data_IF_451949364502
#
_entry.id   IF_451949364502
#
_cell.length_a   1.000
_cell.length_b   1.000
_cell.length_c   1.000
_cell.angle_alpha   90.00
_cell.angle_beta   90.00
_cell.angle_gamma   90.00
#
_symmetry.space_group_name_H-M   'P 1'
#
loop_
_entity.id
_entity.type
_entity.pdbx_description
1 polymer ?
#
# COMPACT_ATOMS: atom_id res chain seq x y z
N UNK A 1 -0.17 9.65 -12.00
CA UNK A 1 -0.76 10.87 -11.09
C UNK A 1 -2.36 11.19 -11.38
N UNK A 2 -3.10 11.01 -10.45
CA UNK A 2 -4.45 11.40 -10.98
C UNK A 2 -4.64 12.85 -11.17
N UNK A 3 -5.08 12.89 -12.43
CA UNK A 3 -6.31 14.35 -12.46
C UNK A 3 -7.65 14.39 -11.56
N UNK A 4 -7.70 15.63 -11.36
CA UNK A 4 -8.86 15.95 -10.71
C UNK A 4 -10.22 16.12 -11.52
N UNK A 5 -11.27 15.97 -11.04
CA UNK A 5 -12.59 15.96 -12.23
C UNK A 5 -12.68 17.30 -12.95
N UNK A 6 -12.85 17.12 -14.44
CA UNK A 6 -13.51 18.68 -14.76
C UNK A 6 -14.89 18.51 -14.88
N UNK A 7 -14.85 19.84 -13.84
CA UNK A 7 -16.26 19.89 -13.22
C UNK A 7 -17.01 21.11 -14.44
N UNK A 8 -18.39 20.11 -14.66
CA UNK A 8 -19.28 20.91 -15.51
C UNK A 8 -21.01 20.90 -14.74
N UNK A 9 -20.42 20.51 -13.11
CA UNK A 9 -21.09 20.67 -12.16
C UNK A 9 -21.31 21.20 -10.85
N UNK A 10 -20.43 22.58 -10.37
CA UNK A 10 -19.84 23.32 -9.36
C UNK A 10 -20.83 22.63 -8.28
N UNK A 11 -20.58 21.85 -7.33
CA UNK A 11 -21.59 21.52 -6.06
C UNK A 11 -21.25 22.94 -5.22
N UNK A 12 -22.29 23.06 -4.63
CA UNK A 12 -22.38 24.33 -3.79
C UNK A 12 -22.01 24.87 -2.43
N UNK A 13 -21.76 23.67 -1.59
CA UNK A 13 -21.50 23.54 -0.66
C UNK A 13 -20.14 24.06 -0.18
N UNK A 14 -19.98 25.41 0.92
CA UNK A 14 -18.69 26.10 0.88
C UNK A 14 -17.34 25.24 1.00
N UNK A 15 -17.86 23.76 1.77
CA UNK A 15 -16.84 23.01 2.34
C UNK A 15 -16.03 22.24 1.54
N UNK A 16 -17.36 21.94 -0.05
CA UNK A 16 -16.74 21.21 -0.85
C UNK A 16 -15.43 22.13 -2.36
N UNK A 17 -16.12 23.31 -2.42
CA UNK A 17 -15.68 24.46 -2.98
C UNK A 17 -14.16 25.02 -2.57
N UNK A 18 -13.92 24.44 -1.04
CA UNK A 18 -13.05 24.82 -0.48
C UNK A 18 -11.69 24.13 -1.01
N UNK A 19 -12.28 22.56 -0.85
CA UNK A 19 -11.62 21.22 -1.45
C UNK A 19 -11.62 21.43 -2.83
N UNK A 20 -12.54 22.07 -3.41
CA UNK A 20 -11.75 22.02 -4.90
C UNK A 20 -10.41 23.06 -5.18
N UNK A 21 -10.66 24.10 -4.34
CA UNK A 21 -9.48 25.29 -4.39
C UNK A 21 -8.46 24.72 -4.30
N UNK A 22 -8.27 23.32 -2.97
CA UNK A 22 -7.24 22.88 -2.33
C UNK A 22 -6.70 21.79 -3.63
N UNK A 23 -7.38 21.43 -4.51
CA UNK A 23 -7.22 20.27 -5.23
C UNK A 23 -6.47 20.95 -6.62
N UNK A 24 -6.94 21.83 -6.84
CA UNK A 24 -6.49 22.49 -8.53
C UNK A 24 -5.12 23.65 -7.85
N UNK A 25 -4.71 23.98 -6.60
CA UNK A 25 -3.79 24.16 -6.26
C UNK A 25 -2.22 23.53 -7.09
N UNK A 26 -1.70 24.37 -7.92
CA UNK A 26 -0.14 24.00 -8.24
C UNK A 26 1.02 24.28 -6.90
N UNK A 27 1.60 22.99 -5.99
CA UNK A 27 2.20 23.48 -4.84
C UNK A 27 3.25 21.73 -4.98
N UNK A 28 4.17 22.14 -4.65
CA UNK A 28 5.03 20.69 -4.32
C UNK A 28 4.10 19.93 -2.90
N UNK A 29 4.41 18.40 -3.38
CA UNK A 29 3.70 17.50 -2.47
C UNK A 29 3.64 17.85 -1.02
N UNK A 30 4.71 18.34 -0.46
CA UNK A 30 4.54 18.27 0.90
C UNK A 30 4.11 19.45 1.57
N UNK A 31 3.60 20.51 0.68
CA UNK A 31 2.86 21.53 1.00
C UNK A 31 1.64 21.28 1.44
N UNK A 32 1.04 20.67 -0.52
CA UNK A 32 -0.27 20.26 -0.46
C UNK A 32 -0.42 19.18 0.35
N UNK A 33 0.50 18.18 1.21
CA UNK A 33 -0.25 17.00 2.07
C UNK A 33 -0.86 17.68 3.64
N UNK A 34 0.07 18.63 3.80
CA UNK A 34 -0.15 19.53 4.88
C UNK A 34 -1.58 20.57 4.84
N UNK A 35 -1.52 21.14 3.29
CA UNK A 35 -2.99 21.59 3.32
C UNK A 35 -4.15 20.82 3.18
N UNK A 36 -3.75 19.60 2.59
CA UNK A 36 -5.16 18.77 2.27
C UNK A 36 -5.56 17.97 3.99
N UNK A 37 -4.31 18.07 4.92
CA UNK A 37 -4.31 17.55 6.68
C UNK A 37 -4.68 18.32 7.03
N UNK A 38 -4.65 19.40 6.98
CA UNK A 38 -5.54 21.16 7.96
C UNK A 38 -6.76 21.05 7.57
N UNK A 39 -7.29 21.16 6.08
CA UNK A 39 -8.69 21.07 5.56
C UNK A 39 -9.52 20.02 6.26
N UNK A 40 -8.71 18.91 6.21
CA UNK A 40 -9.46 17.41 6.67
C UNK A 40 -10.26 17.60 7.89
N UNK A 41 -8.95 18.03 8.70
CA UNK A 41 -9.09 17.84 10.53
C UNK A 41 -10.39 18.92 11.02
N UNK A 42 -9.85 20.02 9.92
CA UNK A 42 -10.88 21.17 10.34
C UNK A 42 -12.33 20.92 10.14
N UNK A 43 -12.65 20.03 9.64
CA UNK A 43 -13.84 19.46 8.59
C UNK A 43 -14.10 18.10 9.16
N UNK A 44 -13.74 18.16 9.81
CA UNK A 44 -13.98 16.34 10.33
C UNK A 44 -15.31 15.72 10.38
N UNK A 45 -15.96 16.53 11.29
CA UNK A 45 -17.37 16.43 11.66
C UNK A 45 -17.75 16.10 10.31
N UNK A 46 -17.83 16.81 9.36
CA UNK A 46 -18.51 17.26 7.92
C UNK A 46 -18.46 15.36 6.96
N UNK A 47 -16.92 15.30 7.01
CA UNK A 47 -15.99 13.90 5.99
C UNK A 47 -16.87 12.99 6.85
N UNK A 48 -17.10 12.61 8.33
CA UNK A 48 -17.26 11.24 8.76
C UNK A 48 -18.66 11.16 8.54
N UNK A 49 -19.67 12.25 8.50
CA UNK A 49 -21.10 11.89 8.17
C UNK A 49 -21.16 11.43 6.79
N UNK A 50 -21.02 10.20 6.53
CA UNK A 50 -21.30 9.69 5.31
C UNK A 50 -22.83 10.24 4.26
N UNK A 51 -23.71 10.65 5.23
CA UNK A 51 -24.96 11.03 4.50
C UNK A 51 -24.95 12.22 3.87
N UNK A 52 -23.80 12.96 4.20
CA UNK A 52 -23.41 14.18 3.62
C UNK A 52 -22.50 13.99 2.05
N UNK A 53 -22.59 12.72 2.02
CA UNK A 53 -22.29 11.99 0.65
C UNK A 53 -23.50 11.91 -0.18
N UNK A 54 -24.17 12.38 -0.86
CA UNK A 54 -25.98 12.32 -0.99
C UNK A 54 -26.04 12.22 -2.88
N UNK A 55 -25.22 12.79 -3.16
CA UNK A 55 -25.18 12.31 -4.72
C UNK A 55 -23.68 12.22 -5.47
N UNK A 56 -23.41 11.68 -6.65
CA UNK A 56 -22.46 10.85 -7.28
C UNK A 56 -21.16 11.74 -7.21
N UNK A 57 -21.29 13.13 -7.25
CA UNK A 57 -20.63 14.28 -7.25
C UNK A 57 -19.58 14.12 -5.83
N UNK A 58 -20.82 14.51 -4.90
CA UNK A 58 -20.53 14.92 -3.75
C UNK A 58 -19.54 13.46 -3.13
N UNK A 59 -20.33 12.24 -3.26
CA UNK A 59 -19.65 11.26 -3.28
C UNK A 59 -18.36 10.98 -3.67
N UNK A 60 -18.22 11.42 -4.96
CA UNK A 60 -16.43 11.49 -6.07
C UNK A 60 -15.92 11.95 -4.97
N UNK A 61 -16.03 13.02 -4.54
CA UNK A 61 -15.25 14.02 -3.80
C UNK A 61 -14.87 13.35 -2.42
N UNK A 62 -15.55 12.74 -1.46
CA UNK A 62 -15.64 12.19 -0.32
C UNK A 62 -14.42 10.99 -0.64
N UNK A 63 -14.91 10.57 -1.48
CA UNK A 63 -13.95 9.11 -1.85
C UNK A 63 -12.52 9.43 -2.49
N UNK A 64 -12.38 10.78 -3.12
CA UNK A 64 -10.88 11.09 -3.64
C UNK A 64 -9.86 11.78 -2.26
N UNK A 65 -11.18 12.52 -1.45
CA UNK A 65 -10.41 13.11 -0.36
C UNK A 65 -9.78 12.19 1.01
N UNK A 66 -10.56 10.89 0.71
CA UNK A 66 -10.58 10.00 1.81
C UNK A 66 -8.85 9.02 1.30
N UNK A 67 -9.01 8.74 0.13
CA UNK A 67 -8.10 8.46 -0.85
C UNK A 67 -6.90 9.44 -0.11
N UNK A 68 -6.76 10.41 -0.72
CA UNK A 68 -5.73 11.16 -0.30
C UNK A 68 -5.28 11.32 1.32
N UNK A 69 -6.26 11.28 1.84
CA UNK A 69 -6.08 11.10 3.79
C UNK A 69 -5.34 9.59 4.02
N UNK A 70 -5.81 8.68 2.92
CA UNK A 70 -5.15 7.04 3.79
C UNK A 70 -3.72 7.52 2.92
N UNK A 71 -3.02 8.16 2.00
CA UNK A 71 -2.02 8.11 1.67
C UNK A 71 -1.28 9.16 2.76
N UNK A 72 -1.75 9.84 3.32
CA UNK A 72 -0.97 10.70 3.78
C UNK A 72 -0.65 10.36 5.34
N UNK A 73 -1.70 9.44 5.76
CA UNK A 73 -1.48 8.42 6.84
C UNK A 73 -0.56 7.64 6.93
N UNK A 74 -0.82 6.80 5.43
CA UNK A 74 0.41 5.84 5.18
C UNK A 74 1.73 6.32 5.29
N UNK A 75 2.26 6.82 4.60
CA UNK A 75 3.60 8.37 4.66
C UNK A 75 3.77 7.97 6.43
N UNK A 76 3.10 8.85 6.87
CA UNK A 76 3.37 8.66 8.59
C UNK A 76 3.39 7.51 9.47
N UNK A 77 3.04 6.39 8.58
CA UNK A 77 2.81 5.06 9.78
C UNK A 77 1.92 4.93 10.43
N UNK A 78 0.48 5.74 10.20
CA UNK A 78 -0.57 5.83 11.16
C UNK A 78 -1.43 4.55 10.77
N UNK A 79 -1.22 3.60 10.48
CA UNK A 79 -2.27 2.25 9.65
C UNK A 79 -3.54 2.16 10.14
N UNK A 80 -3.69 2.40 11.62
CA UNK A 80 -4.51 1.87 12.43
C UNK A 80 -5.81 3.25 12.44
N UNK A 81 -5.73 4.76 11.74
CA UNK A 81 -6.47 5.58 11.43
C UNK A 81 -6.34 5.13 10.57
N UNK A 82 -6.05 5.08 9.19
CA UNK A 82 -6.36 4.96 7.40
C UNK A 82 -7.25 3.58 7.64
N UNK A 83 -7.29 2.85 8.03
CA UNK A 83 -7.95 1.42 8.66
C UNK A 83 -9.39 2.09 8.68
N UNK A 84 -9.68 3.32 9.66
CA UNK A 84 -11.07 3.13 9.84
C UNK A 84 -11.53 4.17 8.92
N UNK A 85 -11.11 4.88 7.85
CA UNK A 85 -10.89 5.85 6.82
C UNK A 85 -11.15 5.02 5.54
N UNK A 86 -10.41 4.06 5.30
CA UNK A 86 -10.90 2.87 4.04
C UNK A 86 -12.10 1.79 4.69
N UNK A 87 -12.43 1.82 5.83
CA UNK A 87 -13.61 1.49 6.24
C UNK A 87 -14.92 2.19 5.51
N UNK A 88 -15.34 3.45 5.53
CA UNK A 88 -15.67 4.48 5.08
C UNK A 88 -15.72 4.83 3.96
N UNK A 89 -14.30 4.27 3.01
CA UNK A 89 -13.74 4.18 1.52
C UNK A 89 -14.86 3.15 0.96
N UNK A 90 -14.95 1.86 1.52
CA UNK A 90 -16.10 0.79 1.23
C UNK A 90 -17.23 1.06 0.96
N UNK A 91 -17.23 1.84 1.94
CA UNK A 91 -19.16 2.36 2.18
C UNK A 91 -19.48 3.19 1.21
N UNK A 92 -18.48 4.55 0.73
CA UNK A 92 -18.74 5.30 0.19
C UNK A 92 -18.76 4.82 -1.73
N UNK A 93 -18.23 3.57 -1.68
CA UNK A 93 -17.71 3.45 -3.36
C UNK A 93 -19.40 2.63 -3.47
N UNK A 94 -19.65 1.75 -2.58
CA UNK A 94 -21.30 1.32 -2.39
C UNK A 94 -22.33 1.99 -2.87
N UNK A 95 -22.23 3.27 -2.21
CA UNK A 95 -23.00 4.51 -2.43
C UNK A 95 -23.06 4.86 -4.24
N UNK A 96 -21.82 4.89 -4.80
CA UNK A 96 -21.44 5.19 -6.20
C UNK A 96 -22.21 4.59 -7.08
N UNK A 97 -23.14 4.81 -8.01
CA UNK A 97 -23.90 4.46 -8.96
C UNK A 97 -22.60 3.89 -10.20
N UNK A 98 -22.92 2.76 -10.40
CA UNK A 98 -21.75 1.75 -11.25
C UNK A 98 -21.86 2.62 -12.75
N UNK A 99 -23.14 3.29 -13.31
CA UNK A 99 -23.28 3.73 -14.42
C UNK A 99 -22.24 5.51 -14.20
N UNK A 100 -22.19 5.99 -13.39
CA UNK A 100 -21.30 7.36 -13.12
C UNK A 100 -20.06 7.18 -14.10
N UNK A 101 -19.45 8.16 -14.73
CA UNK A 101 -18.39 8.21 -15.02
C UNK A 101 -16.88 8.17 -15.29
N UNK A 102 -17.00 8.46 -13.41
CA UNK A 102 -15.40 7.96 -12.82
C UNK A 102 -15.41 6.40 -11.99
N UNK A 103 -16.72 6.03 -11.92
CA UNK A 103 -17.21 4.86 -11.37
C UNK A 103 -15.80 3.92 -11.19
N UNK A 104 -15.03 3.22 -12.30
CA UNK A 104 -14.40 2.53 -12.49
C UNK A 104 -13.00 3.10 -11.70
N UNK A 105 -12.93 4.38 -12.21
CA UNK A 105 -11.26 4.94 -11.50
C UNK A 105 -11.46 5.20 -10.31
N UNK A 106 -12.39 5.52 -9.37
CA UNK A 106 -12.94 5.65 -8.49
C UNK A 106 -12.70 4.08 -7.87
N UNK A 107 -13.82 3.59 -7.97
CA UNK A 107 -13.70 1.86 -7.35
C UNK A 107 -12.03 1.29 -7.61
N UNK A 108 -11.18 1.18 -8.75
CA UNK A 108 -9.85 1.20 -8.84
C UNK A 108 -9.08 1.41 -8.17
N UNK A 109 -9.06 3.26 -7.40
CA UNK A 109 -8.19 3.55 -6.96
C UNK A 109 -8.48 3.32 -5.13
N UNK A 110 -10.12 3.31 -5.15
CA UNK A 110 -9.78 3.28 -3.46
C UNK A 110 -9.81 1.83 -3.11
N UNK A 111 -9.99 0.53 -4.03
CA UNK A 111 -9.64 -0.97 -3.41
C UNK A 111 -7.98 -0.87 -3.45
N UNK A 112 -7.00 -0.12 -4.04
CA UNK A 112 -5.50 0.11 -4.29
C UNK A 112 -5.35 0.32 -2.44
N UNK A 113 -6.23 1.22 -2.51
CA UNK A 113 -5.37 2.06 -1.23
C UNK A 113 -5.93 1.01 0.15
N UNK A 114 -6.87 0.70 0.05
CA UNK A 114 -7.97 -0.78 1.16
C UNK A 114 -6.63 -1.10 0.95
N UNK A 115 -6.64 -2.04 -0.29
CA UNK A 115 -5.89 -3.25 -0.07
C UNK A 115 -4.30 -2.67 0.52
N UNK A 116 -3.72 -1.67 0.52
CA UNK A 116 -1.99 -1.28 1.05
C UNK A 116 -2.42 -1.24 2.27
N UNK A 117 -3.60 -0.38 2.62
CA UNK A 117 -3.56 -0.33 4.61
C UNK A 117 -3.72 -1.75 5.38
N UNK A 118 -4.31 -2.55 4.27
CA UNK A 118 -4.57 -4.13 4.68
C UNK A 118 -3.01 -4.51 5.01
N UNK A 119 -2.30 -4.59 4.34
CA UNK A 119 -1.20 -4.50 3.96
C UNK A 119 -0.37 -4.59 5.12
N UNK A 120 -0.10 -3.07 5.37
CA UNK A 120 0.58 -2.77 6.51
C UNK A 120 0.43 -2.76 7.75
N UNK A 121 -1.32 -3.09 7.78
CA UNK A 121 -1.65 -4.32 9.00
C UNK A 121 -1.64 -5.36 9.11
N UNK A 122 -0.34 -6.03 8.35
CA UNK A 122 0.22 -7.28 8.58
C UNK A 122 -1.72 -8.17 8.37
N UNK A 123 -2.62 -7.81 7.22
CA UNK A 123 -3.74 -8.74 6.85
C UNK A 123 -3.59 -9.20 5.26
N UNK A 124 -2.50 -9.65 5.38
CA UNK A 124 -2.03 -10.37 3.90
C UNK A 124 -2.76 -10.60 3.15
N UNK A 125 -3.42 -11.52 3.89
CA UNK A 125 -4.86 -12.85 2.98
C UNK A 125 -5.88 -11.64 2.27
N UNK A 126 -6.09 -10.92 3.04
CA UNK A 126 -7.17 -10.05 2.47
C UNK A 126 -6.79 -8.79 1.79
N UNK A 127 -5.61 -8.32 2.20
CA UNK A 127 -4.79 -7.57 0.91
C UNK A 127 -4.85 -8.16 -0.24
N UNK A 128 -4.12 -9.16 -0.20
CA UNK A 128 -3.69 -10.18 -1.49
C UNK A 128 -5.00 -10.57 -2.39
N UNK A 129 -6.64 -10.36 -1.55
CA UNK A 129 -7.66 -11.24 -2.41
C UNK A 129 -7.70 -10.22 -2.90
N UNK A 130 -8.01 -8.79 -2.83
CA UNK A 130 -8.51 -7.34 -3.69
C UNK A 130 -7.53 -7.26 -4.59
N UNK A 131 -5.68 -6.77 -4.11
CA UNK A 131 -4.89 -7.06 -5.55
C UNK A 131 -5.45 -7.92 -6.71
N UNK A 132 -5.89 -9.39 -6.33
CA UNK A 132 -6.00 -10.24 -7.18
C UNK A 132 -7.25 -9.97 -7.92
N UNK A 133 -7.89 -9.23 -7.29
CA UNK A 133 -9.46 -8.82 -8.55
C UNK A 133 -9.30 -7.83 -9.08
N UNK A 134 -8.04 -6.71 -8.71
CA UNK A 134 -7.89 -5.69 -9.40
C UNK A 134 -6.80 -5.46 -10.72
N UNK A 135 -5.86 -6.98 -10.57
CA UNK A 135 -5.27 -7.82 -11.53
C UNK A 135 -6.33 -8.17 -12.78
N UNK A 136 -7.16 -8.35 -12.52
CA UNK A 136 -8.32 -8.84 -13.55
C UNK A 136 -8.83 -7.71 -14.88
N UNK A 137 -8.44 -6.60 -14.09
CA UNK A 137 -9.21 -5.44 -14.34
C UNK A 137 -7.92 -4.79 -15.47
N UNK A 138 -6.64 -5.12 -15.67
CA UNK A 138 -5.63 -5.22 -16.93
C UNK A 138 -5.03 -3.73 -15.92
N UNK A 139 -5.45 -2.57 -15.92
CA UNK A 139 -4.91 -1.35 -15.71
C UNK A 139 -4.25 -1.05 -14.62
N UNK A 140 -3.51 -2.03 -13.62
CA UNK A 140 -2.83 -1.77 -12.70
C UNK A 140 -2.12 -2.50 -12.40
N UNK A 141 -1.56 -4.17 -13.54
CA UNK A 141 -0.70 -4.90 -13.52
C UNK A 141 0.87 -4.83 -12.84
N UNK A 142 1.22 -3.39 -13.20
CA UNK A 142 2.81 -2.97 -13.08
C UNK A 142 2.90 -2.44 -11.67
N UNK A 143 1.95 -1.67 -11.04
CA UNK A 143 1.68 -0.98 -9.87
C UNK A 143 1.50 -2.52 -8.87
N UNK A 144 0.87 -3.53 -9.15
CA UNK A 144 0.23 -4.86 -8.35
C UNK A 144 2.13 -5.74 -8.32
N UNK A 145 2.57 -5.75 -9.51
CA UNK A 145 3.84 -5.97 -9.50
C UNK A 145 4.96 -5.37 -8.54
N UNK A 146 5.10 -4.28 -8.11
CA UNK A 146 5.96 -3.12 -7.37
C UNK A 146 5.56 -3.55 -6.49
N UNK A 147 4.16 -3.67 -5.88
CA UNK A 147 3.36 -3.88 -4.23
C UNK A 147 3.73 -5.38 -3.54
N UNK A 148 3.78 -6.35 -4.73
CA UNK A 148 4.45 -7.73 -4.07
C UNK A 148 5.81 -7.70 -3.75
N UNK A 149 6.49 -6.98 -5.11
CA UNK A 149 8.10 -7.05 -4.86
C UNK A 149 8.04 -6.64 -3.48
N UNK A 150 7.73 -4.95 -3.43
CA UNK A 150 8.44 -4.17 -2.50
C UNK A 150 7.69 -4.92 -1.24
N UNK A 151 6.34 -5.27 -0.69
CA UNK A 151 5.94 -6.59 0.93
C UNK A 151 7.21 -7.60 0.39
N UNK A 152 7.34 -8.23 -0.03
CA UNK A 152 7.90 -9.57 -0.46
C UNK A 152 9.37 -9.16 0.47
N UNK A 153 10.12 -7.77 0.08
CA UNK A 153 11.29 -7.42 0.34
C UNK A 153 10.91 -7.35 1.78
N UNK A 154 9.99 -6.56 2.22
CA UNK A 154 9.86 -5.72 3.20
C UNK A 154 9.84 -6.81 4.16
N UNK A 155 8.96 -8.31 4.66
CA UNK A 155 8.46 -9.07 5.20
C UNK A 155 9.56 -10.46 5.00
N UNK A 156 10.16 -10.90 3.96
CA UNK A 156 10.70 -12.15 3.66
C UNK A 156 12.32 -11.39 4.16
N UNK A 157 12.96 -10.49 3.60
CA UNK A 157 14.19 -10.08 3.39
C UNK A 157 14.93 -9.79 4.84
N UNK A 158 13.85 -9.11 5.87
CA UNK A 158 14.19 -8.94 7.40
C UNK A 158 14.93 -10.21 7.87
N UNK A 159 14.49 -11.13 8.12
CA UNK A 159 14.02 -12.56 8.35
C UNK A 159 15.04 -13.30 8.15
N UNK A 160 15.07 -13.27 6.49
CA UNK A 160 16.07 -14.81 5.87
C UNK A 160 17.56 -13.80 6.07
N UNK A 161 17.92 -11.76 6.18
CA UNK A 161 19.07 -11.58 6.40
C UNK A 161 19.56 -11.92 8.02
N UNK A 162 18.64 -12.07 8.92
CA UNK A 162 18.66 -12.25 10.19
C UNK A 162 19.29 -13.60 10.49
N UNK A 163 18.31 -14.65 10.04
CA UNK A 163 18.75 -15.82 9.81
C UNK A 163 20.04 -16.36 9.43
N UNK A 164 20.50 -15.57 8.38
CA UNK A 164 21.93 -15.86 7.65
C UNK A 164 23.09 -15.33 8.64
N UNK A 165 22.77 -14.40 9.38
CA UNK A 165 23.79 -13.59 10.14
C UNK A 165 23.68 -14.30 11.41
N UNK A 166 22.30 -14.71 11.88
CA UNK A 166 22.64 -15.81 12.89
C UNK A 166 23.35 -17.11 12.84
N UNK A 167 23.07 -18.15 11.44
CA UNK A 167 23.71 -18.81 11.14
C UNK A 167 25.56 -18.57 10.92
N UNK A 168 25.99 -17.41 10.47
CA UNK A 168 26.99 -16.98 10.14
C UNK A 168 28.01 -16.70 11.95
N UNK A 169 27.15 -16.47 12.44
CA UNK A 169 28.14 -15.89 13.94
C UNK A 169 28.40 -17.50 14.69
N UNK A 170 26.81 -18.16 14.36
CA UNK A 170 27.05 -19.27 14.90
C UNK A 170 28.51 -20.39 14.18
N UNK A 171 28.89 -20.33 12.93
CA UNK A 171 29.59 -20.65 12.47
C UNK A 171 30.89 -20.41 12.19
N UNK A 172 31.01 -18.71 12.54
CA UNK A 172 32.38 -18.15 13.67
C UNK A 172 32.59 -18.09 14.79
N UNK A 173 31.52 -19.09 15.68
CA UNK A 173 31.16 -18.72 16.78
C UNK A 173 32.92 -18.98 18.00
N UNK A 174 33.70 -19.67 17.29
CA UNK A 174 35.14 -19.69 18.06
C UNK A 174 35.71 -18.39 17.54
N UNK A 175 35.65 -17.65 16.92
CA UNK A 175 36.45 -16.46 16.32
C UNK A 175 35.64 -15.01 17.02
N UNK A 176 34.36 -15.03 17.33
CA UNK A 176 33.71 -14.07 17.46
C UNK A 176 33.43 -14.78 19.15
N UNK A 177 33.08 -15.72 20.13
CA UNK A 177 32.42 -15.87 20.94
C UNK A 177 33.58 -16.64 21.94
N UNK A 178 34.72 -16.88 21.11
CA UNK A 178 35.82 -17.58 21.96
C UNK A 178 35.09 -19.38 22.56
N UNK A 179 33.86 -19.93 22.00
CA UNK A 179 33.18 -20.54 22.23
C UNK A 179 33.61 -22.08 21.27
N UNK A 180 34.73 -22.76 22.08
CA UNK A 180 35.27 -24.01 21.21
C UNK A 180 34.51 -25.10 21.48
N UNK A 181 33.23 -25.67 20.42
CA UNK A 181 32.64 -26.52 20.60
C UNK A 181 33.04 -27.50 18.87
N UNK A 182 33.39 -28.65 19.71
CA UNK A 182 33.91 -29.82 18.38
C UNK A 182 32.45 -29.90 17.10
N UNK A 183 32.61 -29.04 16.22
CA UNK A 183 31.20 -29.36 14.88
C UNK A 183 32.18 -29.79 13.86
N UNK A 184 31.86 -31.29 13.75
CA UNK A 184 32.15 -31.76 12.54
C UNK A 184 32.78 -30.74 11.31
N UNK A 185 33.73 -30.61 10.48
CA UNK A 185 33.88 -29.97 9.10
C UNK A 185 32.92 -29.94 8.21
N UNK A 186 32.01 -31.06 7.92
CA UNK A 186 30.74 -31.28 7.04
C UNK A 186 29.39 -30.87 7.77
N UNK A 187 29.56 -30.48 8.63
CA UNK A 187 28.58 -30.03 9.37
C UNK A 187 28.53 -28.11 9.21
N UNK A 188 29.57 -27.38 9.47
CA UNK A 188 30.20 -26.20 8.94
C UNK A 188 29.96 -25.67 7.36
N UNK A 189 30.55 -27.08 6.85
CA UNK A 189 30.06 -26.38 5.38
C UNK A 189 28.97 -26.30 4.89
N UNK A 190 28.15 -27.41 5.19
CA UNK A 190 27.11 -27.36 5.08
C UNK A 190 25.80 -26.36 5.50
N UNK A 191 26.36 -25.47 6.59
CA UNK A 191 25.98 -23.99 7.00
C UNK A 191 26.10 -23.28 6.35
N UNK A 192 27.53 -23.11 5.76
CA UNK A 192 28.14 -22.27 4.74
C UNK A 192 27.45 -22.01 3.33
N UNK A 193 26.97 -23.58 2.92
CA UNK A 193 26.19 -23.86 1.75
C UNK A 193 24.87 -23.34 1.77
N UNK A 194 24.05 -23.48 2.76
CA UNK A 194 22.97 -23.22 2.99
C UNK A 194 22.17 -21.95 3.12
N UNK A 195 23.63 -20.79 3.45
CA UNK A 195 23.87 -19.78 3.66
C UNK A 195 23.58 -18.74 2.29
N UNK A 196 24.70 -19.89 1.46
CA UNK A 196 24.82 -19.31 0.10
C UNK A 196 23.78 -19.62 -0.58
N UNK A 197 22.90 -20.72 -0.49
CA UNK A 197 21.78 -20.96 -1.08
C UNK A 197 20.70 -20.09 -0.59
N UNK A 198 20.44 -19.73 0.71
CA UNK A 198 19.86 -18.62 1.16
C UNK A 198 19.67 -17.14 0.53
N UNK A 199 20.92 -16.74 0.50
CA UNK A 199 21.55 -15.29 -0.29
C UNK A 199 21.17 -15.35 -1.84
N UNK A 200 21.43 -16.19 -2.83
CA UNK A 200 21.50 -16.93 -4.16
C UNK A 200 19.45 -16.53 -3.91
N UNK A 201 18.94 -17.40 -3.43
CA UNK A 201 17.33 -17.29 -3.15
C UNK A 201 16.90 -16.23 -3.11
N UNK A 202 17.26 -15.41 -2.03
CA UNK A 202 16.95 -13.60 -1.80
C UNK A 202 17.09 -12.75 -3.26
N UNK A 203 18.28 -12.89 -3.56
CA UNK A 203 19.20 -12.59 -5.00
C UNK A 203 17.97 -12.50 -5.68
N UNK A 204 18.21 -13.78 -6.34
CA UNK A 204 16.78 -14.79 -7.47
C UNK A 204 15.23 -14.50 -7.33
N UNK A 205 14.98 -14.61 -6.30
CA UNK A 205 12.93 -14.60 -5.96
C UNK A 205 13.20 -12.98 -6.13
N UNK A 206 13.67 -11.94 -6.28
CA UNK A 206 12.85 -10.56 -7.23
C UNK A 206 13.04 -10.82 -8.34
N UNK A 207 14.12 -11.44 -8.72
CA UNK A 207 13.60 -12.16 -10.21
C UNK A 207 12.84 -13.08 -11.11
N UNK A 208 12.88 -14.27 -9.82
CA UNK A 208 12.18 -15.26 -10.55
C UNK A 208 10.64 -14.65 -9.95
N UNK A 209 10.20 -14.08 -8.45
CA UNK A 209 8.84 -13.50 -8.45
C UNK A 209 8.39 -12.61 -9.52
N UNK A 210 9.28 -11.87 -9.81
CA UNK A 210 8.97 -11.21 -11.36
C UNK A 210 9.05 -11.77 -12.14
N UNK A 211 9.47 -12.94 -13.15
CA UNK A 211 9.50 -13.29 -14.23
C UNK A 211 8.13 -14.29 -14.11
N UNK A 212 8.06 -15.13 -13.38
CA UNK A 212 6.77 -15.73 -12.53
C UNK A 212 5.52 -15.50 -12.93
N UNK A 213 5.35 -14.07 -12.42
CA UNK A 213 4.18 -13.40 -12.13
C UNK A 213 4.25 -12.42 -13.86
N UNK A 214 5.04 -11.92 -13.98
CA UNK A 214 5.02 -11.45 -15.61
C UNK A 214 4.84 -12.43 -16.78
N UNK A 215 4.97 -13.79 -16.63
CA UNK A 215 4.93 -15.25 -17.26
C UNK A 215 2.91 -15.58 -17.04
N UNK A 216 2.70 -15.77 -15.98
CA UNK A 216 1.65 -15.99 -15.74
C UNK A 216 0.22 -15.12 -16.10
N UNK A 217 0.84 -13.76 -16.27
CA UNK A 217 -0.20 -12.33 -16.73
C UNK A 217 -0.22 -12.27 -18.03
N UNK A 218 0.34 -12.89 -19.38
CA UNK A 218 0.14 -12.62 -21.00
C UNK A 218 -0.26 -14.20 -20.98
#
# INVERSE_FOLDING_TARGET
MYTPPNNSEKSKHPILIELDGILKKDVQKEKRDELFLNFYKRNLSFFDDLENANTNITTSKFIYLKIMYIRILDDKGEYKKGKIVADQLEVLIGKLDKNYYEYNTLYIASKKWIAINLGRLKKYRASNRIFKELLKLDEYKEFYQKWIVHNTEWIISPYAYTLAGLLLLWSFRKVFFSVDIAVPFGFSLLIIILIGLLLIYIFFSHKIIHYFVVRRCK
#
